data_IF_216071809038
#
_entry.id   IF_216071809038
#
_cell.length_a   1.000
_cell.length_b   1.000
_cell.length_c   1.000
_cell.angle_alpha   90.00
_cell.angle_beta   90.00
_cell.angle_gamma   90.00
#
_symmetry.space_group_name_H-M   'P 1'
#
loop_
_entity.id
_entity.type
_entity.pdbx_description
1 polymer ?
#
# COMPACT_ATOMS: atom_id res chain seq x y z
N UNK A 1 25.78 -3.97 -32.44
CA UNK A 1 25.41 -4.51 -31.17
C UNK A 1 24.05 -4.99 -30.64
N UNK A 2 23.72 -6.12 -30.10
CA UNK A 2 22.36 -6.76 -30.15
C UNK A 2 22.01 -6.02 -29.20
N UNK A 3 20.13 -6.22 -29.04
CA UNK A 3 19.24 -5.37 -28.55
C UNK A 3 18.46 -6.62 -28.62
N UNK A 4 18.38 -7.78 -28.18
CA UNK A 4 17.43 -8.99 -28.76
C UNK A 4 16.47 -9.00 -26.95
N UNK A 5 15.37 -9.35 -27.13
CA UNK A 5 14.34 -10.26 -26.07
C UNK A 5 14.58 -10.17 -24.96
N UNK A 6 13.67 -8.96 -24.20
CA UNK A 6 12.89 -9.34 -22.94
C UNK A 6 11.91 -8.67 -23.16
N UNK A 7 10.56 -9.17 -24.27
CA UNK A 7 9.28 -9.12 -23.54
C UNK A 7 8.47 -10.32 -24.26
N UNK A 8 8.25 -11.08 -23.33
CA UNK A 8 7.85 -12.39 -23.61
C UNK A 8 7.63 -13.18 -22.56
N UNK A 9 7.11 -12.68 -21.76
CA UNK A 9 7.00 -13.47 -20.19
C UNK A 9 5.30 -13.19 -19.46
N UNK A 10 4.47 -12.85 -19.83
CA UNK A 10 3.40 -12.57 -19.20
C UNK A 10 2.28 -12.69 -19.31
N UNK A 11 2.11 -13.59 -20.73
CA UNK A 11 0.59 -13.93 -21.20
C UNK A 11 0.36 -15.33 -21.12
N UNK A 12 1.39 -16.24 -19.91
CA UNK A 12 0.83 -17.86 -19.73
C UNK A 12 0.16 -18.24 -18.56
N UNK A 13 -0.13 -17.59 -17.96
CA UNK A 13 -0.27 -18.00 -16.18
C UNK A 13 -1.74 -18.32 -16.19
N UNK A 14 -2.93 -17.90 -17.06
CA UNK A 14 -4.43 -18.02 -17.60
C UNK A 14 -4.52 -19.32 -17.79
N UNK A 15 -3.27 -20.19 -18.18
CA UNK A 15 -4.43 -21.63 -18.98
C UNK A 15 -4.09 -22.77 -18.57
N UNK A 16 -3.12 -22.79 -16.94
CA UNK A 16 -3.16 -23.96 -16.57
C UNK A 16 -4.22 -25.01 -15.79
N UNK A 17 -5.15 -23.75 -15.03
CA UNK A 17 -6.25 -24.15 -14.00
C UNK A 17 -7.33 -25.23 -14.72
N UNK A 18 -7.56 -25.89 -15.96
CA UNK A 18 -8.45 -26.16 -16.15
C UNK A 18 -8.38 -27.23 -17.09
N UNK A 19 -6.78 -27.70 -17.07
CA UNK A 19 -6.93 -28.57 -17.78
C UNK A 19 -6.66 -30.24 -16.44
N UNK A 20 -7.06 -30.67 -15.62
CA UNK A 20 -7.14 -31.36 -14.46
C UNK A 20 -8.33 -31.44 -13.69
N UNK A 21 -9.58 -30.60 -14.06
CA UNK A 21 -10.91 -30.60 -13.50
C UNK A 21 -11.78 -31.50 -14.31
N UNK A 22 -12.63 -32.30 -13.71
CA UNK A 22 -13.06 -33.66 -13.92
C UNK A 22 -13.84 -33.44 -15.67
N UNK A 23 -13.91 -33.85 -16.35
CA UNK A 23 -14.86 -33.40 -17.35
C UNK A 23 -16.46 -34.69 -17.39
N UNK A 24 -17.28 -34.60 -18.12
CA UNK A 24 -18.61 -35.19 -18.01
C UNK A 24 -18.63 -36.52 -18.38
N UNK A 25 -17.42 -37.36 -18.87
CA UNK A 25 -17.11 -38.44 -19.19
C UNK A 25 -16.63 -38.78 -17.90
N UNK A 26 -15.22 -37.92 -17.11
CA UNK A 26 -14.90 -38.56 -16.07
C UNK A 26 -15.70 -38.28 -14.99
N UNK A 27 -16.77 -37.81 -14.59
CA UNK A 27 -18.00 -37.75 -14.24
C UNK A 27 -18.64 -38.90 -13.57
N UNK A 28 -18.78 -39.60 -14.95
CA UNK A 28 -19.81 -39.98 -15.24
C UNK A 28 -19.54 -41.25 -14.97
N UNK A 29 -17.87 -41.47 -15.30
CA UNK A 29 -17.37 -42.78 -14.61
C UNK A 29 -16.80 -42.74 -13.06
N UNK A 30 -16.99 -41.77 -12.57
CA UNK A 30 -16.70 -42.18 -11.08
C UNK A 30 -17.84 -42.09 -10.38
N UNK A 31 -19.44 -41.62 -11.11
CA UNK A 31 -20.24 -41.65 -10.10
C UNK A 31 -20.81 -43.23 -10.35
N UNK A 32 -20.33 -44.28 -11.53
CA UNK A 32 -20.55 -45.57 -11.56
C UNK A 32 -19.89 -46.77 -10.28
N UNK A 33 -18.60 -45.75 -10.18
CA UNK A 33 -17.67 -46.34 -8.98
C UNK A 33 -18.51 -45.58 -7.69
N UNK A 34 -18.81 -44.88 -7.27
CA UNK A 34 -19.45 -44.22 -6.25
C UNK A 34 -19.72 -42.93 -6.15
N UNK A 35 -21.16 -42.74 -6.05
CA UNK A 35 -21.68 -40.81 -6.07
C UNK A 35 -21.11 -40.17 -5.03
N UNK A 36 -21.20 -40.99 -3.79
CA UNK A 36 -20.54 -39.72 -2.53
C UNK A 36 -18.78 -39.47 -3.16
N UNK A 37 -18.29 -40.42 -3.42
CA UNK A 37 -16.79 -39.95 -4.23
C UNK A 37 -16.89 -38.85 -4.99
N UNK A 38 -18.08 -39.06 -5.73
CA UNK A 38 -17.93 -37.90 -7.04
C UNK A 38 -18.39 -36.68 -6.46
N UNK A 39 -19.38 -36.99 -5.61
CA UNK A 39 -19.89 -35.72 -4.70
C UNK A 39 -18.39 -35.28 -3.62
N UNK A 40 -17.94 -35.89 -2.91
CA UNK A 40 -16.41 -35.10 -2.23
C UNK A 40 -15.42 -34.29 -3.50
N UNK A 41 -15.26 -34.87 -4.24
CA UNK A 41 -14.68 -34.50 -5.56
C UNK A 41 -15.27 -33.16 -6.17
N UNK A 42 -16.16 -32.93 -6.28
CA UNK A 42 -17.23 -32.05 -7.23
C UNK A 42 -17.19 -30.94 -5.75
N UNK A 43 -17.67 -30.88 -4.50
CA UNK A 43 -16.93 -30.00 -3.51
C UNK A 43 -15.58 -29.68 -3.44
N UNK A 44 -14.52 -30.56 -3.48
CA UNK A 44 -13.43 -29.99 -3.64
C UNK A 44 -12.70 -28.91 -5.19
N UNK A 45 -13.39 -29.29 -5.82
CA UNK A 45 -13.70 -28.18 -7.44
C UNK A 45 -13.78 -27.58 -6.80
N UNK A 46 -15.46 -26.98 -6.45
CA UNK A 46 -16.22 -26.01 -5.65
C UNK A 46 -15.14 -24.96 -5.36
N UNK A 47 -14.18 -25.29 -4.06
CA UNK A 47 -13.70 -24.65 -2.96
C UNK A 47 -12.02 -23.44 -3.56
N UNK A 48 -11.93 -25.12 -4.49
CA UNK A 48 -10.86 -24.46 -5.47
C UNK A 48 -11.35 -23.31 -6.24
N UNK A 49 -12.36 -23.25 -6.95
CA UNK A 49 -13.35 -22.16 -8.27
C UNK A 49 -13.53 -20.67 -6.88
N UNK A 50 -13.65 -21.13 -5.54
CA UNK A 50 -13.87 -20.24 -4.62
C UNK A 50 -12.52 -19.71 -4.10
N UNK A 51 -11.23 -19.59 -4.92
CA UNK A 51 -9.69 -19.37 -3.95
C UNK A 51 -10.13 -19.87 -2.77
N UNK A 52 -10.95 -21.05 -2.24
CA UNK A 52 -10.44 -21.96 -0.64
C UNK A 52 -9.79 -22.59 -0.33
N UNK A 53 -9.71 -23.31 0.67
CA UNK A 53 -9.01 -24.37 1.50
C UNK A 53 -10.10 -25.89 0.67
N UNK A 54 -9.34 -26.21 -0.41
CA UNK A 54 -10.14 -27.47 -1.03
C UNK A 54 -10.35 -29.01 0.01
N UNK A 55 -10.47 -28.65 1.18
CA UNK A 55 -10.62 -30.04 2.12
C UNK A 55 -10.15 -31.00 1.54
N UNK A 56 -8.93 -30.95 0.70
CA UNK A 56 -8.89 -32.65 0.33
C UNK A 56 -8.78 -33.83 0.87
N UNK A 57 -8.70 -33.58 2.56
CA UNK A 57 -8.80 -34.47 3.31
C UNK A 57 -9.72 -35.13 3.24
N UNK A 58 -11.21 -34.52 3.07
CA UNK A 58 -12.51 -35.64 2.38
C UNK A 58 -12.25 -36.25 2.02
N UNK A 59 -11.70 -36.27 0.64
CA UNK A 59 -11.55 -37.59 0.03
C UNK A 59 -10.60 -38.59 0.40
N UNK A 60 -9.77 -38.17 0.74
CA UNK A 60 -8.46 -39.09 1.58
C UNK A 60 -9.27 -39.77 3.00
N UNK A 61 -9.70 -39.26 3.68
CA UNK A 61 -10.38 -39.98 4.83
C UNK A 61 -11.61 -40.64 4.05
N UNK A 62 -12.46 -40.20 2.77
CA UNK A 62 -13.64 -41.11 2.66
C UNK A 62 -12.89 -42.40 1.76
N UNK A 63 -11.91 -42.60 0.83
CA UNK A 63 -11.33 -43.40 0.39
C UNK A 63 -10.61 -44.85 1.29
N UNK A 64 -10.06 -43.76 2.63
CA UNK A 64 -9.52 -45.25 3.62
C UNK A 64 -10.47 -45.51 4.52
N UNK A 65 -11.71 -45.29 4.80
CA UNK A 65 -13.37 -45.50 5.15
C UNK A 65 -14.19 -46.30 4.61
N UNK A 66 -14.28 -45.90 3.18
CA UNK A 66 -15.12 -46.26 2.78
C UNK A 66 -14.47 -47.99 1.83
N UNK A 67 -15.48 -48.71 1.59
CA UNK A 67 -15.24 -50.21 1.01
C UNK A 67 -15.46 -50.35 -0.30
N UNK A 68 -14.31 -49.37 -0.94
CA UNK A 68 -14.02 -49.43 -2.19
C UNK A 68 -13.19 -50.48 -2.34
N UNK A 69 -12.76 -51.30 -3.61
CA UNK A 69 -12.17 -52.31 -3.97
C UNK A 69 -10.97 -51.51 -4.74
N UNK A 70 -9.66 -51.97 -4.78
CA UNK A 70 -8.29 -52.02 -4.86
C UNK A 70 -8.42 -51.16 -6.55
N UNK A 71 -9.25 -52.49 -7.60
CA UNK A 71 -9.94 -51.81 -8.90
C UNK A 71 -10.16 -50.59 -8.61
N UNK A 72 -11.37 -50.48 -8.29
CA UNK A 72 -12.16 -49.18 -8.05
C UNK A 72 -11.34 -47.91 -7.86
N UNK A 73 -10.39 -48.22 -6.66
CA UNK A 73 -9.20 -47.18 -6.21
C UNK A 73 -8.41 -46.67 -7.27
N UNK A 74 -7.82 -47.59 -8.09
CA UNK A 74 -6.67 -47.75 -9.20
C UNK A 74 -7.71 -46.25 -10.54
N UNK A 75 -8.90 -46.76 -10.48
CA UNK A 75 -9.38 -46.19 -11.43
C UNK A 75 -9.72 -44.92 -10.96
N UNK A 76 -10.41 -44.88 -10.07
CA UNK A 76 -10.09 -43.28 -9.04
C UNK A 76 -8.81 -42.57 -9.43
N UNK A 77 -8.21 -43.08 -9.29
CA UNK A 77 -6.15 -42.49 -9.11
C UNK A 77 -5.96 -41.70 -10.63
N UNK A 78 -6.58 -42.46 -11.66
CA UNK A 78 -6.74 -42.29 -13.68
C UNK A 78 -7.07 -41.06 -13.47
N UNK A 79 -9.00 -41.50 -13.05
CA UNK A 79 -9.68 -40.27 -13.53
C UNK A 79 -9.62 -38.70 -12.52
N UNK A 80 -8.93 -38.92 -11.62
CA UNK A 80 -8.77 -37.27 -10.63
C UNK A 80 -7.14 -37.96 -9.81
N UNK A 81 -6.50 -36.63 -10.04
CA UNK A 81 -5.59 -36.18 -9.88
C UNK A 81 -4.95 -35.15 -8.56
N UNK A 82 -5.43 -36.18 -7.04
CA UNK A 82 -5.38 -35.14 -6.16
C UNK A 82 -4.00 -34.33 -5.92
N UNK A 83 -2.89 -34.48 -6.48
CA UNK A 83 -1.62 -34.08 -6.06
C UNK A 83 -2.02 -32.84 -6.67
N UNK A 84 -2.75 -32.67 -8.35
CA UNK A 84 -2.93 -31.39 -9.17
C UNK A 84 -3.55 -30.30 -8.62
N UNK A 85 -4.49 -31.14 -7.99
CA UNK A 85 -5.42 -30.06 -6.73
C UNK A 85 -4.50 -29.21 -5.93
N UNK A 86 -3.65 -30.52 -4.84
CA UNK A 86 -2.56 -29.51 -3.92
C UNK A 86 -1.94 -28.53 -4.60
N UNK A 87 -1.14 -28.81 -5.91
CA UNK A 87 -0.50 -27.71 -6.23
C UNK A 87 -1.24 -26.46 -6.78
N UNK A 88 -2.58 -26.94 -7.73
CA UNK A 88 -3.43 -25.67 -7.64
C UNK A 88 -3.66 -24.72 -6.61
N UNK A 89 -4.35 -25.58 -5.49
CA UNK A 89 -4.18 -24.72 -4.44
C UNK A 89 -2.93 -23.92 -3.61
N UNK A 90 -1.77 -24.22 -3.56
CA UNK A 90 -0.23 -23.97 -3.68
C UNK A 90 -0.19 -22.50 -3.88
N UNK A 91 -0.75 -22.60 -5.81
CA UNK A 91 -0.21 -21.73 -6.28
C UNK A 91 -1.48 -20.43 -6.14
N UNK A 92 -2.24 -20.94 -5.71
CA UNK A 92 -3.75 -19.91 -5.24
C UNK A 92 -2.96 -19.06 -4.20
N UNK A 93 -2.53 -19.80 -2.93
CA UNK A 93 -2.12 -19.78 -2.03
C UNK A 93 -0.88 -18.81 -2.02
N UNK A 94 0.02 -19.02 -3.26
CA UNK A 94 1.44 -18.21 -3.33
C UNK A 94 0.91 -16.84 -4.05
N UNK A 95 -0.50 -16.95 -5.23
CA UNK A 95 -0.68 -15.92 -5.94
C UNK A 95 -1.54 -14.95 -4.69
N UNK A 96 -1.94 -15.55 -3.87
CA UNK A 96 -2.87 -14.38 -2.92
C UNK A 96 -1.37 -13.97 -1.95
N UNK A 97 -0.61 -14.84 -1.70
CA UNK A 97 0.48 -13.66 -0.73
C UNK A 97 0.93 -12.79 -1.77
N UNK A 98 1.61 -13.32 -3.21
CA UNK A 98 1.78 -12.02 -3.90
C UNK A 98 0.83 -11.15 -3.83
N UNK A 99 -0.49 -11.56 -4.05
CA UNK A 99 -1.27 -10.30 -4.16
C UNK A 99 -1.75 -9.55 -3.27
N UNK A 100 -1.46 -10.17 -1.64
CA UNK A 100 -1.52 -8.84 -0.79
C UNK A 100 -0.37 -8.55 0.23
N UNK A 101 1.12 -8.77 -0.50
CA UNK A 101 2.01 -8.34 -0.83
C UNK A 101 1.98 -7.07 -2.03
N UNK A 102 1.39 -7.58 -3.18
CA UNK A 102 1.00 -6.06 -4.38
C UNK A 102 0.25 -5.10 -3.53
N UNK A 103 -0.70 -5.90 -2.56
CA UNK A 103 -1.70 -4.26 -1.81
C UNK A 103 -0.96 -4.21 -0.49
N UNK A 104 0.11 -4.78 -0.02
CA UNK A 104 0.88 -4.02 1.25
C UNK A 104 2.07 -3.59 0.89
N UNK A 105 2.44 -4.04 0.05
CA UNK A 105 4.02 -3.96 -0.65
C UNK A 105 4.50 -4.37 -1.94
N UNK A 106 3.62 -3.07 -2.71
CA UNK A 106 4.62 -2.51 -3.72
C UNK A 106 5.77 -1.79 -3.49
N UNK A 107 7.04 -2.65 -3.55
CA UNK A 107 7.90 -2.12 -2.75
C UNK A 107 9.22 -2.08 -3.49
N UNK A 108 9.02 -0.66 -5.07
CA UNK A 108 9.76 -0.39 -5.78
C UNK A 108 10.72 0.34 -4.41
N UNK A 109 11.63 -0.54 -3.86
CA UNK A 109 12.45 0.15 -2.74
C UNK A 109 12.14 1.73 -2.36
N UNK A 110 11.28 2.03 -1.19
CA UNK A 110 11.12 3.14 -0.28
C UNK A 110 12.79 2.87 -0.26
N UNK A 111 13.70 3.85 -0.38
CA UNK A 111 15.17 3.96 0.23
C UNK A 111 15.19 4.52 1.59
N UNK A 112 14.21 5.00 2.27
CA UNK A 112 14.18 6.05 3.01
C UNK A 112 12.63 5.93 3.84
N UNK A 113 12.56 4.10 4.93
CA UNK A 113 11.85 4.03 5.75
C UNK A 113 12.27 4.81 6.71
N UNK A 114 13.33 4.78 6.88
CA UNK A 114 13.92 5.32 8.52
C UNK A 114 13.82 6.74 8.43
N UNK A 115 14.17 7.54 7.27
CA UNK A 115 13.01 9.24 7.05
C UNK A 115 12.16 9.51 7.62
N UNK A 116 10.95 8.70 6.73
CA UNK A 116 9.74 8.56 7.01
C UNK A 116 9.05 8.28 8.87
N UNK A 117 9.97 7.32 9.19
CA UNK A 117 9.92 7.15 10.36
C UNK A 117 10.03 8.14 11.26
N UNK A 118 11.51 8.63 10.98
CA UNK A 118 11.63 9.75 11.79
C UNK A 118 10.72 11.28 11.77
N UNK A 119 9.99 11.25 10.96
CA UNK A 119 8.54 12.40 10.85
C UNK A 119 7.76 12.30 11.69
N UNK A 120 7.80 10.96 12.68
CA UNK A 120 6.77 10.48 13.84
C UNK A 120 7.15 11.44 15.03
N UNK A 121 8.76 11.65 14.79
CA UNK A 121 9.42 11.89 16.25
C UNK A 121 10.21 12.55 16.26
N UNK A 122 9.68 14.31 16.24
CA UNK A 122 11.12 15.08 15.94
C UNK A 122 11.08 15.97 17.21
N UNK A 123 12.41 16.22 17.36
CA UNK A 123 12.59 18.07 18.59
C UNK A 123 12.49 19.23 17.14
N UNK A 124 11.97 20.48 18.57
CA UNK A 124 11.91 21.92 17.70
C UNK A 124 13.21 22.44 16.64
N UNK A 125 14.23 21.78 16.47
CA UNK A 125 15.43 21.63 15.58
C UNK A 125 14.91 21.24 14.52
N UNK A 126 14.73 19.90 14.36
CA UNK A 126 14.49 18.84 13.75
C UNK A 126 13.41 19.38 12.63
N UNK A 127 12.14 19.91 13.40
CA UNK A 127 11.08 20.91 12.42
C UNK A 127 11.53 21.75 11.80
N UNK A 128 12.22 22.37 12.21
CA UNK A 128 12.34 23.15 11.07
C UNK A 128 13.89 22.81 10.08
N UNK A 129 13.99 21.76 10.21
CA UNK A 129 14.96 21.15 9.53
C UNK A 129 13.93 20.64 7.90
N UNK A 130 12.96 19.52 8.92
CA UNK A 130 12.04 19.14 8.11
C UNK A 130 11.48 20.21 7.25
N UNK A 131 10.62 21.08 7.47
CA UNK A 131 10.29 22.21 6.88
C UNK A 131 10.66 22.82 5.75
N UNK A 132 12.55 23.36 6.16
CA UNK A 132 13.00 24.09 4.95
C UNK A 132 13.52 22.83 3.98
N UNK A 133 14.10 21.40 4.43
CA UNK A 133 13.80 20.39 3.45
C UNK A 133 13.23 20.43 2.67
N UNK A 134 11.46 20.49 3.01
CA UNK A 134 10.46 20.49 2.08
C UNK A 134 10.49 21.26 0.77
N UNK A 135 10.43 22.65 1.34
CA UNK A 135 10.75 23.63 0.61
C UNK A 135 12.19 24.06 -0.58
N UNK A 136 13.11 23.47 0.14
CA UNK A 136 14.63 23.25 -0.46
C UNK A 136 14.23 22.33 -2.01
N UNK A 137 13.14 21.20 -1.91
CA UNK A 137 12.58 20.20 -2.72
C UNK A 137 12.16 20.79 -4.21
N UNK A 138 11.77 21.91 -3.32
CA UNK A 138 10.67 22.84 -4.56
C UNK A 138 12.10 23.75 -5.23
N UNK A 139 12.77 23.66 -5.63
CA UNK A 139 14.15 25.31 -5.68
C UNK A 139 13.92 26.14 -5.39
N UNK A 140 13.49 26.10 -3.61
CA UNK A 140 13.34 27.57 -3.04
C UNK A 140 12.56 28.22 -2.97
N UNK A 141 11.31 27.70 -3.80
CA UNK A 141 10.27 28.34 -4.70
C UNK A 141 9.54 29.65 -3.33
N UNK A 142 10.34 29.38 -2.07
CA UNK A 142 9.45 30.25 -0.77
C UNK A 142 10.40 30.84 0.53
N UNK A 143 9.96 31.85 0.91
CA UNK A 143 10.99 31.88 1.83
C UNK A 143 10.06 31.65 3.20
N UNK A 144 10.37 31.73 4.17
CA UNK A 144 10.13 31.82 5.90
C UNK A 144 8.92 32.57 6.02
N UNK A 145 8.04 32.79 6.12
CA UNK A 145 7.31 33.95 6.90
C UNK A 145 7.34 34.28 8.27
N UNK A 146 6.74 32.96 8.47
CA UNK A 146 6.05 32.69 10.36
C UNK A 146 6.10 31.12 10.77
N UNK A 147 6.65 31.12 11.61
CA UNK A 147 6.80 29.88 12.49
C UNK A 147 6.06 30.16 14.30
N UNK A 148 5.07 29.87 14.41
CA UNK A 148 4.43 29.46 15.70
C UNK A 148 3.53 28.11 16.03
N UNK A 149 3.66 28.27 17.66
CA UNK A 149 2.93 27.05 17.59
C UNK A 149 0.97 27.56 18.15
N UNK A 150 -0.07 26.55 18.08
CA UNK A 150 -1.43 26.91 18.18
C UNK A 150 -1.96 25.60 19.07
N UNK A 151 -2.69 24.99 19.71
CA UNK A 151 -3.30 24.38 19.49
C UNK A 151 -2.96 22.66 19.40
N UNK A 152 -2.10 22.08 20.52
CA UNK A 152 -1.11 21.36 19.79
C UNK A 152 -0.14 21.07 18.68
N UNK A 153 -0.44 22.41 18.04
CA UNK A 153 0.08 21.99 16.30
C UNK A 153 1.26 23.27 16.65
N UNK A 154 2.59 23.00 15.57
CA UNK A 154 3.75 24.13 15.30
C UNK A 154 3.49 23.92 13.68
N UNK A 155 3.13 25.08 13.19
CA UNK A 155 2.47 25.51 11.79
C UNK A 155 4.18 26.49 11.23
N UNK A 156 4.55 25.98 10.25
CA UNK A 156 5.68 26.97 9.59
C UNK A 156 4.74 27.40 8.20
N UNK A 157 4.99 28.25 7.87
CA UNK A 157 4.32 29.22 6.41
C UNK A 157 5.51 30.15 5.71
N UNK A 158 5.31 29.86 4.27
CA UNK A 158 5.99 30.18 3.99
C UNK A 158 5.76 31.13 2.28
N UNK A 159 6.15 31.79 1.89
CA UNK A 159 5.28 32.98 1.08
C UNK A 159 6.26 32.44 -0.32
N UNK A 160 5.52 32.35 -1.57
CA UNK A 160 6.59 32.87 -3.06
C UNK A 160 7.85 33.45 -2.69
N UNK A 161 8.95 33.47 -3.16
CA UNK A 161 9.75 34.39 -3.35
C UNK A 161 9.66 35.14 -4.43
N UNK A 162 8.88 35.04 -5.34
CA UNK A 162 8.44 35.92 -6.72
C UNK A 162 8.30 37.47 -5.86
N UNK A 163 7.90 37.00 -4.48
CA UNK A 163 7.27 38.44 -3.97
C UNK A 163 8.72 39.20 -2.95
N UNK A 164 8.42 40.28 -2.85
CA UNK A 164 9.10 40.82 -1.29
C UNK A 164 8.14 40.92 -0.24
N UNK A 165 8.89 40.71 0.82
CA UNK A 165 7.93 40.96 1.99
C UNK A 165 6.83 41.66 2.07
N UNK A 166 6.92 42.83 1.45
CA UNK A 166 6.12 44.36 1.15
C UNK A 166 4.81 43.84 0.34
N UNK A 167 5.11 43.30 -0.37
CA UNK A 167 4.38 42.90 -1.68
C UNK A 167 3.47 41.83 -0.97
N UNK A 168 3.99 40.87 -0.55
CA UNK A 168 3.56 39.31 0.25
C UNK A 168 2.06 40.06 1.31
N UNK A 169 2.88 40.99 2.07
CA UNK A 169 2.03 41.55 3.45
C UNK A 169 1.05 42.98 2.86
N UNK A 170 1.08 43.73 1.68
CA UNK A 170 0.43 44.13 1.13
C UNK A 170 -0.99 43.59 0.42
N UNK A 171 -0.69 42.05 -0.15
CA UNK A 171 -1.89 41.36 -0.91
C UNK A 171 -2.75 40.69 -0.02
N UNK A 172 -1.84 39.94 0.88
CA UNK A 172 -2.45 38.78 1.90
C UNK A 172 -2.73 39.48 3.56
N UNK A 173 -2.15 40.58 4.20
CA UNK A 173 -2.09 40.83 5.37
C UNK A 173 -3.61 41.24 5.84
N UNK A 174 -4.77 41.75 4.88
CA UNK A 174 -5.47 42.45 4.75
C UNK A 174 -6.95 41.20 4.18
N UNK A 175 -6.64 40.37 3.48
CA UNK A 175 -7.81 39.05 3.42
C UNK A 175 -7.02 38.14 4.74
N UNK A 176 -6.18 37.99 5.49
CA UNK A 176 -5.58 36.97 6.37
C UNK A 176 -4.88 36.70 5.64
N UNK A 177 -3.73 35.94 6.29
CA UNK A 177 -2.40 35.32 5.74
C UNK A 177 -2.96 33.93 5.52
N UNK A 178 -4.42 33.61 5.97
CA UNK A 178 -5.04 32.32 5.96
C UNK A 178 -5.82 32.04 5.07
N UNK A 179 -5.72 33.09 4.01
CA UNK A 179 -6.25 32.82 2.67
C UNK A 179 -5.40 33.08 1.68
N UNK A 180 -3.74 32.80 1.66
CA UNK A 180 -2.87 32.53 0.47
C UNK A 180 -2.91 31.31 0.41
N UNK A 181 -3.52 31.17 -0.89
CA UNK A 181 -3.60 29.82 -1.83
C UNK A 181 -2.08 29.47 -2.58
N UNK A 182 -1.14 30.47 -2.42
CA UNK A 182 0.17 30.52 -3.14
C UNK A 182 1.04 30.13 -1.91
N UNK A 183 0.55 29.77 -1.04
CA UNK A 183 1.85 29.55 -0.18
C UNK A 183 1.86 28.40 0.65
N UNK A 184 3.11 28.05 1.03
CA UNK A 184 3.18 26.64 1.54
C UNK A 184 2.96 26.87 2.67
N UNK A 185 2.42 25.37 3.77
CA UNK A 185 1.87 25.61 4.76
C UNK A 185 2.36 24.10 5.29
N UNK A 186 3.68 24.22 6.38
CA UNK A 186 4.20 22.89 6.75
C UNK A 186 3.21 22.98 8.48
N UNK A 187 2.71 21.35 8.98
CA UNK A 187 2.17 21.50 9.87
C UNK A 187 2.54 20.10 10.65
N UNK A 188 3.17 20.53 11.83
CA UNK A 188 3.16 19.17 12.68
C UNK A 188 2.34 19.30 14.10
N UNK A 189 1.98 18.18 14.49
CA UNK A 189 1.36 17.99 15.82
C UNK A 189 2.36 17.72 17.16
N UNK A 190 2.36 18.03 18.16
CA UNK A 190 3.21 18.01 19.27
C UNK A 190 2.36 17.25 20.37
N UNK A 191 3.24 16.21 20.94
CA UNK A 191 2.69 15.34 22.37
C UNK A 191 3.97 15.99 23.63
N UNK A 192 3.28 15.35 24.48
CA UNK A 192 4.41 15.31 25.91
C UNK A 192 5.20 13.84 25.83
N UNK A 193 6.15 13.30 25.47
CA UNK A 193 6.69 12.21 25.60
C UNK A 193 7.18 11.69 27.01
N UNK A 194 6.53 10.68 27.98
CA UNK A 194 6.51 10.27 28.92
C UNK A 194 6.23 11.32 30.02
N UNK A 195 5.37 12.26 29.82
CA UNK A 195 4.64 12.87 30.58
C UNK A 195 3.61 12.17 31.70
N UNK A 196 3.19 12.04 32.46
CA UNK A 196 2.28 11.78 33.54
C UNK A 196 1.85 12.32 34.19
N UNK A 197 0.48 12.61 34.17
CA UNK A 197 0.37 13.93 35.27
C UNK A 197 -0.14 13.71 36.68
N UNK A 198 -0.23 12.26 37.27
CA UNK A 198 -0.31 11.94 38.41
C UNK A 198 0.62 11.86 39.39
N UNK A 199 2.08 11.44 38.70
CA UNK A 199 3.17 11.71 38.84
C UNK A 199 3.89 13.74 38.95
N UNK A 200 3.09 14.34 38.42
CA UNK A 200 3.56 15.36 37.73
C UNK A 200 5.02 15.98 36.62
N UNK A 201 4.96 14.75 36.53
CA UNK A 201 6.11 14.54 35.34
C UNK A 201 5.95 14.94 34.10
N UNK A 202 6.11 16.31 33.41
CA UNK A 202 5.98 16.94 32.32
C UNK A 202 5.82 16.36 30.84
N UNK A 203 6.75 15.29 30.78
CA UNK A 203 7.94 14.67 29.95
C UNK A 203 8.86 15.35 28.74
N UNK A 204 8.72 15.11 27.45
CA UNK A 204 9.88 16.06 26.49
C UNK A 204 8.87 16.44 25.25
N UNK A 205 8.97 17.19 24.83
CA UNK A 205 8.07 17.73 23.82
C UNK A 205 8.56 17.37 22.47
N UNK A 206 7.86 16.33 21.93
CA UNK A 206 8.24 15.76 20.69
C UNK A 206 7.55 16.18 19.60
N UNK A 207 7.32 16.12 18.34
CA UNK A 207 6.39 17.05 17.14
C UNK A 207 6.31 15.58 16.12
N UNK A 208 4.98 15.62 15.70
CA UNK A 208 5.17 14.46 14.39
C UNK A 208 4.40 15.49 13.20
N UNK A 209 5.24 15.28 12.12
CA UNK A 209 4.75 15.95 10.80
C UNK A 209 3.17 15.06 10.58
N UNK A 210 2.65 16.42 10.41
CA UNK A 210 1.10 16.07 10.05
C UNK A 210 0.71 16.60 8.48
N UNK A 211 1.36 17.90 8.05
CA UNK A 211 0.74 17.66 6.87
C UNK A 211 1.75 18.99 6.21
N UNK A 212 1.92 18.87 4.60
CA UNK A 212 2.28 20.23 3.96
C UNK A 212 1.40 20.61 2.80
N UNK A 213 0.93 21.33 2.09
CA UNK A 213 0.48 22.25 1.73
C UNK A 213 0.79 22.65 0.82
N UNK A 214 0.47 22.56 -0.93
CA UNK A 214 1.60 23.63 -1.93
C UNK A 214 0.81 23.26 -3.45
N UNK A 215 1.33 23.74 -4.51
CA UNK A 215 1.04 23.17 -5.82
C UNK A 215 1.86 22.14 -6.33
N UNK A 216 1.27 21.13 -7.02
CA UNK A 216 1.34 19.95 -7.17
C UNK A 216 3.00 19.25 -7.40
N UNK A 217 3.44 20.49 -8.24
CA UNK A 217 5.02 20.28 -8.85
C UNK A 217 6.03 20.72 -7.40
N UNK A 218 5.38 21.26 -6.64
CA UNK A 218 6.10 21.92 -5.13
C UNK A 218 6.11 20.56 -4.50
N UNK A 219 5.15 19.88 -4.09
CA UNK A 219 4.91 18.24 -3.27
C UNK A 219 5.80 17.46 -3.72
N UNK A 220 5.58 17.18 -5.41
CA UNK A 220 6.07 15.68 -5.93
C UNK A 220 7.67 15.74 -5.58
N UNK A 221 8.12 16.63 -5.79
CA UNK A 221 9.96 16.20 -5.11
C UNK A 221 10.09 15.15 -4.33
N UNK A 222 9.07 15.52 -2.64
CA UNK A 222 9.54 15.34 -1.36
C UNK A 222 8.31 13.45 -1.95
N UNK A 223 7.47 13.51 -2.64
CA UNK A 223 7.15 12.44 -2.56
C UNK A 223 7.80 11.58 -3.55
N UNK A 224 8.41 12.00 -4.90
CA UNK A 224 9.41 11.05 -5.33
C UNK A 224 10.74 10.73 -4.37
N UNK A 225 11.41 11.35 -4.45
CA UNK A 225 12.15 11.11 -3.04
C UNK A 225 12.18 10.01 -1.99
N UNK A 226 10.84 10.28 -1.38
CA UNK A 226 11.04 9.71 -0.35
C UNK A 226 9.84 8.05 -0.07
N UNK A 227 9.05 8.64 -1.49
CA UNK A 227 7.73 7.01 -0.97
C UNK A 227 7.68 6.78 -2.62
N UNK A 228 8.10 7.31 -3.84
CA UNK A 228 7.99 6.50 -4.89
C UNK A 228 8.98 7.16 -6.16
N UNK A 229 10.54 6.81 -6.06
CA UNK A 229 11.49 7.16 -6.71
C UNK A 229 11.60 7.11 -8.19
N UNK A 230 10.65 5.78 -8.23
CA UNK A 230 10.74 5.30 -9.89
C UNK A 230 9.38 6.42 -10.63
N UNK A 231 8.93 6.67 -9.98
CA UNK A 231 7.18 7.66 -10.82
C UNK A 231 7.82 8.61 -11.33
N UNK A 232 7.56 9.13 -11.96
CA UNK A 232 7.24 10.27 -12.33
C UNK A 232 5.90 11.77 -12.56
N UNK A 233 6.07 12.71 -12.44
CA UNK A 233 4.90 13.51 -12.03
C UNK A 233 3.92 13.28 -13.55
N UNK A 234 3.94 13.12 -14.51
CA UNK A 234 2.50 12.53 -15.29
C UNK A 234 2.09 11.39 -15.22
N UNK A 235 3.17 9.99 -14.07
CA UNK A 235 2.71 8.77 -14.27
C UNK A 235 1.49 9.04 -12.49
N UNK A 236 2.49 9.50 -11.50
CA UNK A 236 1.40 9.70 -10.51
C UNK A 236 0.18 10.14 -11.17
N UNK A 237 -0.04 11.53 -11.65
CA UNK A 237 -1.23 11.69 -12.12
C UNK A 237 -2.29 11.07 -12.68
N UNK A 238 -1.55 10.17 -14.10
CA UNK A 238 -2.75 9.19 -14.53
C UNK A 238 -3.26 8.21 -13.98
N UNK A 239 -2.85 7.58 -12.50
CA UNK A 239 -2.80 7.01 -11.70
C UNK A 239 -4.52 6.96 -11.62
N UNK A 240 -5.32 5.96 -12.23
CA UNK A 240 -6.57 6.20 -11.88
C UNK A 240 -7.58 6.14 -10.39
N UNK A 241 -6.49 5.56 -9.44
CA UNK A 241 -6.55 6.37 -8.28
C UNK A 241 -6.02 7.55 -7.60
N UNK A 242 -5.85 8.42 -8.25
CA UNK A 242 -4.98 9.70 -7.96
C UNK A 242 -5.21 10.54 -6.51
N UNK A 243 -6.68 10.32 -6.13
CA UNK A 243 -6.44 10.71 -4.91
C UNK A 243 -6.77 9.94 -3.35
N UNK A 244 -5.83 8.87 -4.06
CA UNK A 244 -5.61 7.76 -2.73
C UNK A 244 -4.60 7.12 -3.01
N UNK A 245 -3.37 8.21 -3.16
CA UNK A 245 -1.78 7.52 -2.93
C UNK A 245 -1.33 7.36 -1.51
N UNK A 246 -1.50 6.23 -1.07
CA UNK A 246 -1.46 6.09 0.00
C UNK A 246 0.05 5.29 0.24
N UNK A 247 1.36 5.72 1.05
CA UNK A 247 2.03 4.83 1.77
C UNK A 247 1.66 4.28 3.19
N UNK A 248 1.62 3.06 3.72
CA UNK A 248 1.05 2.61 4.96
C UNK A 248 2.59 1.94 5.66
N UNK A 249 2.90 2.16 6.55
CA UNK A 249 3.64 1.16 7.19
C UNK A 249 3.02 1.07 8.55
N UNK A 250 2.21 0.38 9.12
CA UNK A 250 1.56 -0.25 10.44
C UNK A 250 2.67 -0.66 11.69
N UNK A 251 3.24 -1.13 11.00
CA UNK A 251 4.91 -1.45 12.00
C UNK A 251 5.59 -0.15 12.59
N UNK A 252 5.71 0.78 11.53
CA UNK A 252 6.72 1.91 11.73
C UNK A 252 5.64 3.28 12.11
N UNK A 253 4.13 3.00 12.38
CA UNK A 253 3.48 4.29 12.36
C UNK A 253 3.38 5.30 11.68
N UNK A 254 3.95 4.74 9.95
CA UNK A 254 3.75 5.62 8.67
C UNK A 254 2.30 5.53 8.14
N UNK A 255 1.95 6.52 8.02
CA UNK A 255 0.64 6.52 7.38
C UNK A 255 0.20 7.90 6.31
N UNK A 256 1.22 7.91 5.70
CA UNK A 256 1.14 9.51 4.59
C UNK A 256 0.70 8.93 2.80
N UNK A 257 0.05 10.16 2.92
CA UNK A 257 -0.72 10.52 1.70
C UNK A 257 -0.56 11.56 0.85
N UNK A 258 -0.55 11.53 -0.66
CA UNK A 258 -0.17 12.18 -1.53
C UNK A 258 -1.59 12.46 -1.95
N UNK A 259 -2.41 14.10 -1.83
CA UNK A 259 -3.86 13.73 -2.43
C UNK A 259 -4.15 15.47 -2.79
N UNK A 260 -5.48 15.35 -3.55
CA UNK A 260 -5.84 16.94 -3.52
C UNK A 260 -7.13 16.76 -2.96
N UNK A 261 -7.32 18.24 -1.47
CA UNK A 261 -8.68 18.34 -1.70
C UNK A 261 -8.96 20.08 -2.49
N UNK A 262 -8.76 20.90 -1.95
CA UNK A 262 -8.63 22.11 -2.23
C UNK A 262 -7.46 22.80 -2.90
N UNK A 263 -6.32 22.50 -2.30
CA UNK A 263 -4.93 22.17 -2.60
C UNK A 263 -4.13 21.05 -2.81
N UNK A 264 -3.37 20.58 -3.49
CA UNK A 264 -2.17 19.52 -2.99
C UNK A 264 -1.69 19.68 -1.38
N UNK A 265 -1.77 18.36 -0.89
CA UNK A 265 -1.23 17.76 0.30
C UNK A 265 -0.93 16.72 0.13
N UNK A 266 0.53 17.09 1.24
CA UNK A 266 1.39 15.21 1.81
C UNK A 266 0.50 15.59 3.25
N UNK A 267 -0.24 14.75 3.47
CA UNK A 267 -0.26 14.33 5.17
C UNK A 267 0.13 12.80 5.77
N UNK A 268 0.63 13.13 7.18
CA UNK A 268 0.77 11.82 7.73
C UNK A 268 -0.57 11.56 8.73
N UNK A 269 -1.03 10.42 8.92
CA UNK A 269 -2.25 10.45 9.38
C UNK A 269 -2.01 9.36 11.20
#
# INVERSE_FOLDING_TARGET
MKYSFILLLLLSVNVFSQHFRLDNDSKSKLAKIDKELLNKVLFTEHFLNEKSNPQLSVIENYITTSKISIKQLETFKKLVCLDCYKEEWELIQQNNKDSKDVMNGKNDSVQNIDYLKSLNKLDSVQVTTVANEINSLTNNAFKLYDDYEKNYTRILRFYPAKYTLQEFEAKYKTTGIYACTECMKVTFSFVFDGANSDLNVKGKKMYKFQSVTAEYLQLFPFWQKYVTPTLNAEQLLSDANYNNRWYKNIFYDINIRFHKTDNWVIENY
#
